data_IF_405042225329
#
_entry.id   IF_405042225329
#
_cell.length_a   1.000
_cell.length_b   1.000
_cell.length_c   1.000
_cell.angle_alpha   90.00
_cell.angle_beta   90.00
_cell.angle_gamma   90.00
#
_symmetry.space_group_name_H-M   'P 1'
#
loop_
_entity.id
_entity.type
_entity.pdbx_description
1 polymer ?
#
# COMPACT_ATOMS: atom_id res chain seq x y z
N UNK A 1 -31.28 49.93 -105.03
CA UNK A 1 -30.66 48.22 -104.92
C UNK A 1 -29.65 48.40 -103.42
N UNK A 2 -30.60 48.21 -102.39
CA UNK A 2 -29.76 47.04 -101.53
C UNK A 2 -28.59 46.89 -101.23
N UNK A 3 -27.35 47.46 -99.72
CA UNK A 3 -27.72 46.68 -98.55
C UNK A 3 -26.64 46.75 -98.02
N UNK A 4 -27.22 47.74 -96.51
CA UNK A 4 -26.89 47.26 -95.25
C UNK A 4 -25.69 46.95 -94.97
N UNK A 5 -24.62 47.89 -93.98
CA UNK A 5 -24.88 48.19 -92.22
C UNK A 5 -23.76 46.85 -92.00
N UNK A 6 -23.19 47.44 -91.03
CA UNK A 6 -22.12 46.31 -89.83
C UNK A 6 -20.79 47.08 -89.18
N UNK A 7 -21.13 47.73 -88.09
CA UNK A 7 -20.59 48.31 -87.26
C UNK A 7 -20.32 47.17 -86.12
N UNK A 8 -19.51 46.72 -86.06
CA UNK A 8 -20.02 45.70 -84.45
C UNK A 8 -18.49 45.76 -83.67
N UNK A 9 -19.18 46.90 -82.57
CA UNK A 9 -18.36 46.66 -81.55
C UNK A 9 -18.43 45.70 -80.38
N UNK A 10 -17.42 44.75 -80.04
CA UNK A 10 -17.46 43.99 -79.15
C UNK A 10 -17.80 44.67 -77.65
N UNK A 11 -18.77 44.25 -77.30
CA UNK A 11 -18.91 45.09 -75.31
C UNK A 11 -18.83 43.86 -74.73
N UNK A 12 -17.52 43.45 -74.14
CA UNK A 12 -17.61 42.33 -73.24
C UNK A 12 -18.20 42.63 -71.80
N UNK A 13 -19.24 42.07 -71.44
CA UNK A 13 -19.45 42.12 -70.59
C UNK A 13 -18.82 40.69 -69.25
N UNK A 14 -18.02 42.01 -68.50
CA UNK A 14 -17.54 41.37 -67.29
C UNK A 14 -18.52 41.13 -66.41
N UNK A 15 -18.49 39.57 -66.34
CA UNK A 15 -19.35 38.83 -65.00
C UNK A 15 -18.62 39.16 -63.81
N UNK A 16 -19.22 39.64 -62.36
CA UNK A 16 -18.25 40.05 -61.36
C UNK A 16 -18.35 38.19 -60.66
N UNK A 17 -17.55 37.25 -60.53
CA UNK A 17 -17.53 36.19 -59.97
C UNK A 17 -17.94 36.56 -58.70
N UNK A 18 -19.09 36.06 -58.36
CA UNK A 18 -19.27 36.30 -56.70
C UNK A 18 -18.87 35.55 -55.79
N UNK A 19 -17.98 36.37 -55.18
CA UNK A 19 -16.87 35.81 -53.82
C UNK A 19 -17.90 35.10 -52.96
N UNK A 20 -18.00 33.71 -53.15
CA UNK A 20 -18.50 33.16 -51.69
C UNK A 20 -18.01 33.08 -50.81
N UNK A 21 -18.56 33.74 -49.85
CA UNK A 21 -18.04 33.95 -48.64
C UNK A 21 -17.88 32.35 -47.50
N UNK A 22 -16.97 32.04 -47.81
CA UNK A 22 -16.80 31.00 -47.25
C UNK A 22 -16.24 30.90 -46.22
N UNK A 23 -17.54 30.94 -44.45
CA UNK A 23 -17.84 31.01 -43.23
C UNK A 23 -16.49 29.45 -42.76
N UNK A 24 -15.21 29.90 -42.53
CA UNK A 24 -14.54 29.20 -41.69
C UNK A 24 -15.29 28.92 -40.24
N UNK A 25 -16.28 27.72 -39.90
CA UNK A 25 -16.50 27.30 -39.03
C UNK A 25 -15.53 26.93 -38.32
N UNK A 26 -14.65 26.92 -37.16
CA UNK A 26 -13.61 25.85 -37.00
C UNK A 26 -13.79 25.08 -36.22
N UNK A 27 -13.31 23.76 -37.10
CA UNK A 27 -14.01 22.10 -36.71
C UNK A 27 -13.51 21.61 -35.48
N UNK A 28 -13.76 22.57 -34.64
CA UNK A 28 -13.28 22.31 -33.02
C UNK A 28 -14.81 22.53 -31.85
N UNK A 29 -14.86 21.36 -31.01
CA UNK A 29 -15.98 22.04 -29.75
C UNK A 29 -15.16 21.21 -28.62
N UNK A 30 -14.82 22.18 -27.32
CA UNK A 30 -14.78 21.72 -26.28
C UNK A 30 -15.83 21.49 -24.76
N UNK A 31 -15.63 20.64 -24.54
CA UNK A 31 -16.25 20.51 -22.72
C UNK A 31 -15.37 20.46 -21.41
N UNK A 32 -15.64 20.22 -20.64
CA UNK A 32 -14.99 20.29 -19.27
C UNK A 32 -15.43 19.03 -18.41
N UNK A 33 -14.26 18.67 -18.11
CA UNK A 33 -14.28 17.27 -17.52
C UNK A 33 -13.68 17.83 -15.75
N UNK A 34 -14.44 17.66 -14.84
CA UNK A 34 -14.06 17.80 -13.29
C UNK A 34 -13.74 16.08 -12.61
N UNK A 35 -12.09 15.88 -12.22
CA UNK A 35 -12.02 15.01 -11.49
C UNK A 35 -11.68 15.08 -10.34
N UNK A 36 -12.27 14.79 -9.03
CA UNK A 36 -11.79 14.77 -7.93
C UNK A 36 -11.29 13.70 -7.14
N UNK A 37 -10.21 12.95 -6.04
CA UNK A 37 -9.92 12.51 -5.68
C UNK A 37 -9.58 12.81 -3.86
N UNK A 38 -10.06 11.44 -3.34
CA UNK A 38 -9.81 12.17 -2.29
C UNK A 38 -8.92 11.06 -1.62
N UNK A 39 -8.90 11.15 -0.62
CA UNK A 39 -7.83 10.49 0.69
C UNK A 39 -8.28 9.12 0.69
N UNK A 40 -7.36 7.80 1.03
CA UNK A 40 -7.62 6.93 1.63
C UNK A 40 -6.24 5.97 2.34
N UNK A 41 -7.18 5.40 3.39
CA UNK A 41 -6.51 5.16 4.39
C UNK A 41 -6.81 3.72 4.91
N UNK A 42 -6.35 2.59 4.05
CA UNK A 42 -7.44 1.48 4.19
C UNK A 42 -5.91 0.27 4.73
N UNK A 43 -6.41 -0.57 6.15
CA UNK A 43 -5.67 -1.57 6.76
C UNK A 43 -6.34 -2.52 6.70
N UNK A 44 -5.68 -3.72 6.76
CA UNK A 44 -6.16 -4.95 6.82
C UNK A 44 -4.81 -5.96 7.10
N UNK A 45 -5.02 -6.76 7.85
CA UNK A 45 -4.16 -8.14 8.40
C UNK A 45 -5.08 -9.36 7.74
N UNK A 46 -4.46 -10.07 7.06
CA UNK A 46 -4.48 -11.04 6.26
C UNK A 46 -4.45 -12.37 7.57
N UNK A 47 -5.36 -12.67 8.52
CA UNK A 47 -5.33 -13.39 9.18
C UNK A 47 -6.41 -14.60 10.40
N UNK A 48 -5.97 -15.97 9.29
CA UNK A 48 -6.78 -17.13 9.29
C UNK A 48 -7.08 -17.74 10.14
N UNK A 49 -5.73 -17.64 11.09
CA UNK A 49 -5.38 -18.19 12.24
C UNK A 49 -4.69 -17.79 13.50
N UNK A 50 -4.92 -18.38 14.79
CA UNK A 50 -4.59 -17.64 15.61
C UNK A 50 -2.68 -18.60 16.31
N UNK A 51 -1.89 -17.85 16.07
CA UNK A 51 -0.15 -17.88 16.55
C UNK A 51 -0.75 -18.49 17.69
N UNK A 52 -0.33 -19.60 17.87
CA UNK A 52 0.08 -21.25 19.17
C UNK A 52 1.84 -21.18 18.95
N UNK A 53 2.31 -20.33 20.27
CA UNK A 53 3.42 -20.54 20.73
C UNK A 53 3.63 -21.55 21.82
N UNK A 54 4.80 -22.80 21.64
CA UNK A 54 4.54 -23.63 22.45
C UNK A 54 6.69 -23.27 23.02
N UNK A 55 6.77 -23.18 24.90
CA UNK A 55 7.63 -23.49 25.29
C UNK A 55 8.22 -24.43 26.34
N UNK A 56 9.24 -25.67 25.89
CA UNK A 56 9.34 -26.75 27.14
C UNK A 56 10.89 -27.22 26.62
N UNK A 57 11.06 -27.93 27.18
CA UNK A 57 12.02 -28.78 27.67
C UNK A 57 12.88 -29.22 26.51
N UNK A 58 14.26 -29.36 26.11
CA UNK A 58 15.30 -28.94 25.09
C UNK A 58 14.84 -30.58 24.94
N UNK A 59 15.72 -31.15 23.53
CA UNK A 59 16.11 -32.72 22.97
C UNK A 59 17.16 -33.25 24.40
N UNK A 60 17.79 -32.33 24.31
CA UNK A 60 19.20 -33.41 25.32
C UNK A 60 18.97 -32.27 26.57
N UNK A 61 19.30 -32.64 27.95
CA UNK A 61 19.73 -32.46 29.35
C UNK A 61 20.42 -31.24 29.14
N UNK A 62 20.52 -30.11 29.65
CA UNK A 62 21.67 -29.15 29.65
C UNK A 62 21.39 -27.72 28.73
N UNK A 63 20.61 -28.14 27.55
CA UNK A 63 20.44 -27.12 26.40
C UNK A 63 19.93 -25.71 26.78
N UNK A 64 19.72 -24.96 26.22
CA UNK A 64 18.21 -23.96 26.42
C UNK A 64 16.84 -24.03 25.97
N UNK A 65 16.27 -23.42 26.44
CA UNK A 65 14.61 -24.26 26.34
C UNK A 65 14.13 -24.09 25.25
N UNK A 66 13.45 -24.96 24.68
CA UNK A 66 13.15 -25.34 22.82
C UNK A 66 11.59 -24.70 22.88
N UNK A 67 11.59 -23.41 22.09
CA UNK A 67 11.12 -22.64 21.42
C UNK A 67 9.88 -23.68 20.13
N UNK A 68 8.43 -23.20 20.61
CA UNK A 68 8.16 -24.51 19.09
C UNK A 68 7.19 -23.15 18.48
N UNK A 69 7.60 -23.01 17.18
CA UNK A 69 7.01 -21.83 16.49
C UNK A 69 5.55 -22.23 15.81
N UNK A 70 4.61 -21.41 15.40
CA UNK A 70 3.43 -22.43 14.96
C UNK A 70 3.78 -22.02 13.50
N UNK A 71 2.47 -23.21 12.66
CA UNK A 71 3.26 -23.34 11.23
C UNK A 71 3.33 -22.61 10.18
N UNK A 72 1.51 -21.59 10.95
CA UNK A 72 1.39 -20.43 9.83
C UNK A 72 2.05 -18.80 10.54
N UNK A 73 2.81 -19.05 11.17
CA UNK A 73 3.76 -17.70 11.34
C UNK A 73 3.80 -16.74 10.82
N UNK A 74 3.44 -16.96 9.19
CA UNK A 74 3.44 -15.88 8.65
C UNK A 74 2.42 -15.40 8.05
N UNK A 75 1.73 -13.67 8.53
CA UNK A 75 0.41 -13.12 7.95
C UNK A 75 1.07 -12.13 6.88
N UNK A 76 0.08 -11.79 6.23
CA UNK A 76 -0.25 -10.54 5.29
C UNK A 76 -0.80 -9.40 6.02
N UNK A 77 0.06 -8.51 5.79
CA UNK A 77 -0.58 -6.96 6.37
C UNK A 77 -0.74 -6.23 4.71
N UNK A 78 -1.85 -6.01 4.67
CA UNK A 78 -2.47 -5.30 3.31
C UNK A 78 -3.16 -3.92 3.56
N UNK A 79 -2.60 -2.88 2.41
CA UNK A 79 -3.57 -1.62 2.95
C UNK A 79 -3.49 -0.93 1.38
N UNK A 80 -4.49 0.15 1.49
CA UNK A 80 -4.57 0.52 0.04
C UNK A 80 -4.47 2.56 0.74
N UNK A 81 -3.89 2.76 0.09
CA UNK A 81 -3.20 4.79 0.41
C UNK A 81 -3.45 5.51 -0.82
N UNK A 82 -4.45 6.74 -0.28
CA UNK A 82 -3.63 7.64 -1.53
C UNK A 82 -3.63 9.01 -0.54
N UNK A 83 -2.61 9.74 -0.37
CA UNK A 83 -1.94 10.56 0.01
C UNK A 83 -2.04 12.11 -0.58
N UNK A 84 -1.84 13.04 -0.27
CA UNK A 84 -1.43 14.27 -0.73
C UNK A 84 0.29 14.14 -1.39
N UNK A 85 0.37 15.13 -2.19
CA UNK A 85 1.67 15.38 -2.80
C UNK A 85 2.68 15.18 -1.83
N UNK A 86 3.30 14.58 -2.25
CA UNK A 86 4.93 14.99 -0.77
C UNK A 86 4.75 14.72 0.61
N UNK A 87 3.23 13.67 0.59
CA UNK A 87 3.39 13.06 2.18
C UNK A 87 3.26 11.52 2.02
N UNK A 88 3.36 10.80 3.02
CA UNK A 88 4.19 9.35 3.22
C UNK A 88 2.81 8.83 4.32
N UNK A 89 2.70 7.93 4.66
CA UNK A 89 1.98 7.40 6.01
C UNK A 89 3.17 6.16 6.50
N UNK A 90 2.88 5.20 7.95
CA UNK A 90 3.69 4.64 8.51
C UNK A 90 2.63 3.51 9.01
N UNK A 91 2.81 2.42 8.77
CA UNK A 91 2.46 1.48 9.67
C UNK A 91 3.29 1.07 11.24
N UNK A 92 2.25 0.93 12.37
CA UNK A 92 3.24 0.70 13.56
C UNK A 92 2.66 -0.64 13.88
N UNK A 93 3.32 -1.31 15.20
CA UNK A 93 2.62 -2.13 15.74
C UNK A 93 2.65 -2.51 16.98
N UNK A 94 1.95 -2.19 17.95
CA UNK A 94 1.45 -2.43 19.82
C UNK A 94 0.89 -3.66 19.96
N UNK A 95 2.03 -4.59 21.61
CA UNK A 95 1.42 -5.31 22.09
C UNK A 95 0.38 -4.80 22.95
N UNK A 96 -0.69 -5.46 22.98
CA UNK A 96 -2.03 -5.55 23.84
C UNK A 96 -2.08 -5.40 25.56
N UNK A 97 -1.01 -6.25 25.81
CA UNK A 97 -0.06 -6.75 26.84
C UNK A 97 1.58 -7.42 26.93
N UNK A 98 1.95 -6.66 28.20
CA UNK A 98 2.94 -7.77 28.61
C UNK A 98 3.40 -9.07 28.14
N UNK A 99 4.32 -9.17 27.46
CA UNK A 99 4.89 -10.56 27.08
C UNK A 99 4.78 -11.29 28.64
N UNK A 100 5.08 -12.64 28.97
CA UNK A 100 5.25 -13.41 30.22
C UNK A 100 6.66 -12.93 30.41
N UNK A 101 7.26 -13.16 31.59
CA UNK A 101 8.46 -12.49 31.77
C UNK A 101 9.69 -13.90 31.03
N UNK A 102 10.66 -13.45 30.31
CA UNK A 102 11.64 -13.69 29.84
C UNK A 102 11.16 -14.39 28.33
N UNK A 103 10.35 -13.49 27.85
CA UNK A 103 9.98 -13.85 26.63
C UNK A 103 9.47 -12.36 25.70
N UNK A 104 10.10 -12.59 24.16
CA UNK A 104 10.22 -11.56 23.89
C UNK A 104 9.26 -11.91 22.13
N UNK A 105 8.47 -11.55 21.94
CA UNK A 105 8.05 -11.45 20.34
C UNK A 105 8.76 -10.47 19.46
N UNK A 106 9.25 -11.23 18.24
CA UNK A 106 10.01 -10.36 17.09
C UNK A 106 8.84 -10.81 16.00
N UNK A 107 8.84 -9.58 14.94
CA UNK A 107 8.23 -9.70 13.78
C UNK A 107 9.35 -9.26 12.61
N UNK A 108 9.40 -10.01 11.62
CA UNK A 108 10.29 -9.82 10.74
C UNK A 108 9.66 -9.67 9.37
N UNK A 109 9.48 -8.63 8.93
CA UNK A 109 8.69 -7.80 7.36
C UNK A 109 9.43 -7.72 6.57
N UNK A 110 8.88 -8.01 5.15
CA UNK A 110 9.52 -8.17 4.18
C UNK A 110 8.51 -7.05 3.24
N UNK A 111 8.84 -6.52 2.55
CA UNK A 111 8.29 -5.25 1.82
C UNK A 111 6.92 -5.75 0.81
N UNK A 112 5.80 -5.04 0.50
CA UNK A 112 4.93 -5.77 -0.49
C UNK A 112 5.63 -5.08 -1.65
N UNK A 113 4.97 -5.73 -2.61
CA UNK A 113 5.53 -5.70 -4.29
C UNK A 113 4.09 -5.72 -4.69
N UNK A 114 3.70 -4.38 -5.27
CA UNK A 114 2.62 -4.32 -6.05
C UNK A 114 2.22 -2.91 -6.67
N UNK A 115 1.32 -2.23 -6.77
CA UNK A 115 1.31 -0.98 -7.40
C UNK A 115 1.42 0.51 -6.58
N UNK A 116 2.62 1.24 -7.13
CA UNK A 116 2.47 2.39 -6.24
C UNK A 116 3.64 2.29 -5.34
N UNK A 117 3.57 3.43 -4.53
CA UNK A 117 4.67 3.51 -3.72
C UNK A 117 4.33 3.04 -2.14
N UNK A 118 4.49 2.08 -2.29
CA UNK A 118 4.22 1.59 -0.79
C UNK A 118 5.31 0.98 0.48
N UNK A 119 6.28 2.27 0.26
CA UNK A 119 6.78 2.40 1.37
C UNK A 119 8.13 0.86 1.72
N UNK A 120 9.19 1.17 2.95
CA UNK A 120 9.54 0.01 3.00
C UNK A 120 9.76 -0.96 4.50
N UNK A 121 9.42 -1.93 4.41
CA UNK A 121 8.89 -2.79 5.85
C UNK A 121 10.39 -2.85 6.30
N UNK A 122 10.49 -2.92 8.13
CA UNK A 122 11.61 -2.90 9.07
C UNK A 122 12.12 -4.85 8.88
N UNK A 123 13.77 -4.49 8.51
CA UNK A 123 13.87 -6.37 8.79
C UNK A 123 13.38 -7.12 10.25
N UNK A 124 13.83 -6.47 10.89
CA UNK A 124 13.27 -7.15 12.47
C UNK A 124 13.31 -6.42 13.69
N UNK A 125 12.08 -6.26 14.47
CA UNK A 125 11.29 -5.28 15.01
C UNK A 125 11.09 -6.27 16.48
N UNK A 126 11.42 -5.73 17.63
CA UNK A 126 11.08 -6.68 18.81
C UNK A 126 9.52 -5.81 19.04
N UNK A 127 8.50 -6.44 19.89
CA UNK A 127 7.32 -5.61 19.80
C UNK A 127 7.22 -5.31 21.67
N UNK A 128 6.55 -4.22 21.95
CA UNK A 128 6.71 -3.76 23.51
C UNK A 128 5.42 -3.20 23.33
N UNK A 129 5.05 -3.32 24.71
CA UNK A 129 3.29 -2.02 25.17
C UNK A 129 3.86 -1.18 25.30
N UNK A 130 4.99 -0.65 25.22
CA UNK A 130 5.43 0.74 25.93
C UNK A 130 5.38 1.88 24.62
N UNK A 131 5.62 1.38 23.70
CA UNK A 131 5.97 2.14 22.50
C UNK A 131 5.03 1.16 21.18
N UNK A 132 5.11 2.15 20.12
CA UNK A 132 4.70 1.69 18.54
C UNK A 132 5.63 1.40 17.76
N UNK A 133 6.03 0.57 17.69
CA UNK A 133 7.15 0.36 16.76
C UNK A 133 6.91 0.12 15.50
N UNK A 134 7.57 0.94 14.51
CA UNK A 134 7.85 1.30 12.72
C UNK A 134 7.30 0.08 12.22
N UNK A 135 7.07 -0.44 11.23
CA UNK A 135 6.74 -1.54 10.54
C UNK A 135 6.61 -1.66 9.45
N UNK A 136 6.86 -0.78 8.63
CA UNK A 136 6.59 0.12 7.58
C UNK A 136 6.75 1.46 6.78
N UNK A 137 7.54 2.37 6.71
CA UNK A 137 7.36 3.91 6.58
C UNK A 137 7.49 4.51 5.23
N UNK A 138 7.32 5.76 4.85
CA UNK A 138 7.21 5.67 3.74
C UNK A 138 6.38 5.48 2.44
N UNK A 139 5.01 5.25 3.31
CA UNK A 139 3.74 4.50 2.39
C UNK A 139 3.73 5.59 1.53
N UNK A 140 3.27 5.61 0.33
CA UNK A 140 3.00 6.76 -0.50
C UNK A 140 1.57 6.80 -0.89
N UNK A 141 0.89 7.12 -2.25
CA UNK A 141 -0.46 6.57 -2.95
C UNK A 141 0.05 5.18 -3.50
N UNK A 142 -0.72 4.22 -3.09
CA UNK A 142 -0.74 2.69 -3.86
C UNK A 142 -1.57 1.91 -2.84
N UNK A 143 -1.54 0.90 -3.37
CA UNK A 143 -2.33 -0.49 -3.05
C UNK A 143 -1.44 -2.16 -2.84
N UNK A 144 -1.45 -2.89 -1.79
CA UNK A 144 -0.59 -3.91 -1.95
C UNK A 144 -1.54 -5.19 -2.68
N UNK A 145 -2.90 -4.93 -2.98
CA UNK A 145 -3.66 -6.10 -3.33
C UNK A 145 -4.66 -6.35 -2.20
N UNK A 146 -5.17 -7.59 -2.28
CA UNK A 146 -6.23 -8.39 -1.46
C UNK A 146 -6.15 -9.97 -1.56
N UNK A 147 -5.00 -10.51 -1.75
CA UNK A 147 -5.56 -12.10 -2.54
C UNK A 147 -4.64 -12.84 -0.86
N UNK A 148 -5.28 -13.90 -0.34
CA UNK A 148 -5.02 -14.00 1.06
C UNK A 148 -3.47 -15.10 0.27
N UNK A 149 -2.82 -14.89 1.43
CA UNK A 149 -1.07 -15.29 1.71
C UNK A 149 -0.27 -15.04 0.57
N UNK A 150 -0.52 -13.77 -0.12
CA UNK A 150 0.21 -13.31 -0.92
C UNK A 150 0.52 -11.94 -1.27
N UNK A 151 -0.66 -11.10 -0.87
CA UNK A 151 -0.59 -9.83 -1.24
C UNK A 151 -0.17 -9.28 0.23
N UNK A 152 0.09 -8.42 0.28
CA UNK A 152 0.67 -7.22 1.46
C UNK A 152 2.17 -7.25 2.08
N UNK A 153 2.44 -6.47 3.44
CA UNK A 153 3.77 -6.58 3.64
C UNK A 153 3.69 -7.97 4.48
N UNK A 154 4.83 -9.13 4.11
CA UNK A 154 4.73 -10.59 4.83
C UNK A 154 5.62 -10.58 6.55
N UNK A 155 4.74 -10.38 7.22
CA UNK A 155 5.01 -10.74 8.79
C UNK A 155 5.07 -12.06 9.00
N UNK A 156 6.71 -12.47 9.58
CA UNK A 156 7.36 -13.15 10.37
C UNK A 156 7.50 -12.98 11.52
N UNK A 157 6.19 -14.17 12.34
CA UNK A 157 6.29 -14.21 14.12
C UNK A 157 7.32 -14.68 13.94
N UNK A 158 8.11 -14.50 15.33
CA UNK A 158 9.00 -15.02 15.70
C UNK A 158 8.90 -15.04 17.49
N UNK A 159 9.03 -16.31 18.19
CA UNK A 159 9.04 -16.04 20.10
C UNK A 159 10.24 -16.59 20.08
N UNK A 160 11.19 -15.74 20.90
CA UNK A 160 12.49 -15.79 21.82
C UNK A 160 12.75 -16.20 23.10
N UNK A 161 13.65 -17.01 23.34
CA UNK A 161 14.12 -16.34 24.95
C UNK A 161 14.54 -15.40 24.98
N UNK A 162 15.00 -14.37 26.03
CA UNK A 162 15.50 -13.87 26.61
C UNK A 162 17.10 -14.32 27.26
N UNK A 163 17.93 -13.35 26.91
CA UNK A 163 18.73 -13.42 27.40
C UNK A 163 19.34 -14.90 28.31
N UNK A 164 20.25 -15.12 28.86
CA UNK A 164 20.73 -16.76 29.58
C UNK A 164 20.50 -15.96 31.26
N UNK A 165 20.64 -15.01 31.54
CA UNK A 165 20.59 -14.09 32.85
C UNK A 165 19.13 -14.32 32.98
N UNK A 166 17.85 -14.50 32.26
CA UNK A 166 16.37 -14.34 32.88
C UNK A 166 15.98 -15.27 32.93
N UNK A 167 16.59 -16.20 32.19
CA UNK A 167 15.94 -18.13 32.00
C UNK A 167 15.62 -18.19 33.61
N UNK A 168 15.46 -17.93 34.40
CA UNK A 168 14.62 -18.27 35.44
C UNK A 168 13.62 -17.36 35.79
N UNK A 169 12.91 -16.62 34.92
CA UNK A 169 12.12 -15.98 34.85
C UNK A 169 10.79 -16.33 34.37
N UNK A 170 11.36 -17.18 33.52
CA UNK A 170 10.37 -18.66 32.29
C UNK A 170 9.62 -19.96 33.33
N UNK A 171 8.89 -19.30 34.02
CA UNK A 171 8.02 -20.40 34.62
C UNK A 171 6.79 -21.25 33.95
N UNK A 172 6.35 -21.93 34.31
CA UNK A 172 5.47 -22.91 33.82
C UNK A 172 3.98 -22.37 34.05
N UNK A 173 2.90 -22.14 32.68
CA UNK A 173 1.85 -21.39 32.87
C UNK A 173 0.88 -21.82 32.11
N UNK A 174 -0.42 -21.46 31.99
CA UNK A 174 -1.47 -21.85 31.56
C UNK A 174 -1.05 -20.57 29.93
N UNK A 175 -1.50 -20.86 29.08
CA UNK A 175 -1.40 -19.95 27.74
C UNK A 175 -2.23 -18.64 27.62
N UNK A 176 -1.40 -17.67 27.58
CA UNK A 176 -1.87 -16.34 27.42
C UNK A 176 -2.10 -15.89 26.31
N UNK A 177 -3.52 -14.77 25.73
CA UNK A 177 -3.49 -14.66 24.73
C UNK A 177 -2.72 -13.27 24.35
N UNK A 178 -2.32 -12.45 24.14
CA UNK A 178 -1.46 -11.13 23.72
C UNK A 178 -1.92 -10.75 22.19
N UNK A 179 -2.58 -9.89 21.88
CA UNK A 179 -3.34 -9.45 20.75
C UNK A 179 -2.42 -8.16 20.40
N UNK A 180 -1.58 -7.97 19.38
CA UNK A 180 -1.19 -6.85 18.32
C UNK A 180 -2.01 -5.81 17.53
N UNK A 181 -1.76 -4.98 17.59
CA UNK A 181 -2.53 -4.15 16.98
C UNK A 181 -1.42 -3.14 16.09
N UNK A 182 -2.34 -3.18 14.68
CA UNK A 182 -1.47 -2.90 13.44
C UNK A 182 -1.84 -1.26 13.20
N UNK A 183 -1.44 0.13 13.17
CA UNK A 183 -1.86 1.21 13.17
C UNK A 183 -1.31 1.90 12.15
N UNK A 184 -2.27 2.65 11.14
CA UNK A 184 -1.67 3.14 9.53
C UNK A 184 -1.73 4.98 9.91
N UNK A 185 -0.73 5.55 9.76
CA UNK A 185 -1.10 7.13 10.45
C UNK A 185 -0.35 7.95 9.28
N UNK A 186 -0.05 8.71 9.43
CA UNK A 186 0.62 9.59 8.63
C UNK A 186 2.16 9.42 9.13
N UNK A 187 3.10 9.34 8.24
CA UNK A 187 4.42 9.67 7.84
C UNK A 187 4.82 10.87 8.75
N UNK A 188 6.30 10.69 8.83
CA UNK A 188 7.19 12.08 9.43
C UNK A 188 7.58 13.08 8.04
#
# INVERSE_FOLDING_TARGET
MKRTLGMMIFAGALLPLGAGQASAETATASHDITINVSEVALLGLDDASTLVFGIGAPTTAGEAFSVTQPADAVKYLQYTSIVEEGKTRKITAQLGSDMPEGLVLEISAESADNCGDLGSAEEQVELTTNDSIDIVTGIGSGYTGAAADSDGVKLQYGLKTVECEEACDVVPMSGTSITITYTLTEGA
#
